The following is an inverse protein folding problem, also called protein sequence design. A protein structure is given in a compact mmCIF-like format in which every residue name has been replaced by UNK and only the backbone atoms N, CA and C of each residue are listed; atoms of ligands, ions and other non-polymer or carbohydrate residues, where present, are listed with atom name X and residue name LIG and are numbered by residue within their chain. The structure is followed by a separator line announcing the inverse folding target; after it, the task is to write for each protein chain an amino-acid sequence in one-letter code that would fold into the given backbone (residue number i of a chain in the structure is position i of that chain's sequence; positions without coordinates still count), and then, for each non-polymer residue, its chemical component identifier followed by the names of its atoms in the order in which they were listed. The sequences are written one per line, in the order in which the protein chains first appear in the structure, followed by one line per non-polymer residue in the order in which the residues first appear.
data_IF_233281572100
#
_entry.id   IF_233281572100
#
_cell.length_a   1.000
_cell.length_b   1.000
_cell.length_c   1.000
_cell.angle_alpha   90.00
_cell.angle_beta   90.00
_cell.angle_gamma   90.00
#
_symmetry.space_group_name_H-M   'P 1'
#
loop_
_entity.id
_entity.type
_entity.pdbx_description
1 polymer ?
#
# COMPACT_ATOMS: atom_id res chain seq x y z
N UNK A 1 6.42 25.12 58.19
CA UNK A 1 7.40 25.39 56.78
C UNK A 1 7.26 24.57 55.84
N UNK A 2 5.66 23.84 55.73
CA UNK A 2 5.54 22.74 54.98
C UNK A 2 5.87 22.41 53.93
N UNK A 3 6.59 21.25 53.33
CA UNK A 3 7.05 20.97 51.88
C UNK A 3 5.72 21.16 50.86
N UNK A 4 6.17 22.01 49.94
CA UNK A 4 5.24 22.16 48.89
C UNK A 4 4.94 21.00 48.03
N UNK A 5 4.01 20.14 48.20
CA UNK A 5 3.70 18.90 47.49
C UNK A 5 3.32 19.55 46.29
N UNK A 6 4.29 18.94 45.34
CA UNK A 6 3.99 19.05 43.56
C UNK A 6 2.90 18.25 43.56
N UNK A 7 2.36 18.72 42.24
CA UNK A 7 1.35 17.58 41.83
C UNK A 7 1.90 16.51 40.85
N UNK A 8 1.41 15.49 40.67
CA UNK A 8 2.31 14.94 39.71
C UNK A 8 1.69 15.37 37.92
N UNK A 9 2.72 15.64 37.22
CA UNK A 9 3.03 15.85 36.03
C UNK A 9 2.40 14.64 35.36
N UNK A 10 1.13 14.66 34.71
CA UNK A 10 0.41 13.91 33.88
C UNK A 10 1.34 13.73 32.61
N UNK A 11 2.66 13.19 32.21
CA UNK A 11 3.22 13.32 30.83
C UNK A 11 1.98 12.72 30.11
N UNK A 12 1.69 14.07 28.91
CA UNK A 12 0.99 13.83 27.83
C UNK A 12 2.21 13.04 26.40
N UNK A 13 1.09 12.07 26.52
CA UNK A 13 2.19 10.66 25.51
C UNK A 13 1.61 11.35 23.94
N UNK A 14 2.44 11.60 23.44
CA UNK A 14 2.54 12.07 21.74
C UNK A 14 2.37 10.87 21.14
N UNK A 15 1.17 11.27 20.23
CA UNK A 15 1.00 9.66 19.79
C UNK A 15 0.93 9.86 18.02
N UNK A 16 1.33 9.10 17.05
CA UNK A 16 1.42 9.50 15.26
C UNK A 16 0.17 9.35 15.36
N UNK A 17 -0.15 9.93 14.08
CA UNK A 17 -1.59 10.42 13.69
C UNK A 17 -2.00 9.13 12.78
N UNK A 18 -1.00 8.24 12.19
CA UNK A 18 -0.99 6.99 11.09
C UNK A 18 -1.23 5.63 11.66
N UNK A 19 -0.25 6.01 12.45
CA UNK A 19 -0.30 4.61 13.30
C UNK A 19 -0.77 4.48 14.58
N UNK A 20 -0.70 5.12 15.45
CA UNK A 20 -1.07 5.16 16.53
C UNK A 20 -0.44 5.05 17.54
N UNK A 21 1.13 4.99 17.47
CA UNK A 21 2.08 4.50 18.32
C UNK A 21 2.23 5.50 18.76
N UNK A 22 2.11 5.49 20.32
CA UNK A 22 2.59 6.24 21.54
C UNK A 22 3.88 6.17 21.77
N UNK A 23 4.47 7.63 22.34
CA UNK A 23 5.78 7.94 22.72
C UNK A 23 5.94 9.05 23.79
N UNK A 24 6.66 8.64 24.76
CA UNK A 24 6.46 9.53 26.16
C UNK A 24 7.20 10.87 25.74
N UNK A 25 8.16 11.03 24.65
CA UNK A 25 8.79 12.03 24.27
C UNK A 25 8.23 12.48 22.72
N UNK A 26 8.07 13.80 22.43
CA UNK A 26 7.79 14.38 21.58
C UNK A 26 8.54 14.15 20.64
N UNK A 27 10.28 13.93 21.02
CA UNK A 27 11.18 13.78 20.18
C UNK A 27 11.23 12.89 19.06
N UNK A 28 10.93 11.69 19.92
CA UNK A 28 10.90 10.25 19.34
C UNK A 28 9.92 10.03 18.51
N UNK A 29 8.24 10.97 18.65
CA UNK A 29 7.24 11.11 17.79
C UNK A 29 7.95 11.18 16.36
N UNK A 30 8.83 12.88 16.63
CA UNK A 30 9.16 13.25 14.84
C UNK A 30 10.13 12.39 14.29
N UNK A 31 11.04 11.91 15.52
CA UNK A 31 12.17 10.71 14.47
C UNK A 31 11.07 9.29 13.89
N UNK A 32 10.33 8.95 14.36
CA UNK A 32 9.11 7.82 13.70
C UNK A 32 8.54 8.42 12.69
N UNK A 33 7.81 9.35 12.82
CA UNK A 33 7.34 10.16 11.83
C UNK A 33 8.71 10.45 10.17
N UNK A 34 9.86 10.46 10.85
CA UNK A 34 10.74 11.02 9.46
C UNK A 34 11.16 9.29 9.17
N UNK A 35 11.41 8.48 10.03
CA UNK A 35 11.71 7.03 9.05
C UNK A 35 10.51 6.43 8.51
N UNK A 36 9.49 6.48 9.09
CA UNK A 36 8.04 5.27 8.99
C UNK A 36 7.72 6.04 7.70
N UNK A 37 8.06 7.05 7.21
CA UNK A 37 7.41 7.35 5.60
C UNK A 37 5.66 6.52 5.14
N UNK A 38 5.47 6.85 6.18
CA UNK A 38 3.56 6.55 6.15
C UNK A 38 3.56 7.55 4.69
N UNK A 39 2.17 6.49 4.03
CA UNK A 39 1.65 6.60 2.71
C UNK A 39 -0.05 6.61 2.99
N UNK A 40 -0.21 6.90 1.74
CA UNK A 40 -2.36 6.57 1.95
C UNK A 40 -2.13 5.57 1.44
N UNK A 41 -0.84 4.82 0.48
CA UNK A 41 -1.09 3.46 0.04
C UNK A 41 -0.85 2.51 1.06
N UNK A 42 -0.31 2.93 2.44
CA UNK A 42 -0.56 2.49 3.20
C UNK A 42 -1.40 1.15 3.70
N UNK A 43 -1.51 0.11 3.93
CA UNK A 43 -2.42 -0.92 4.38
C UNK A 43 -3.02 -0.33 5.32
N UNK A 44 -4.05 0.66 5.39
CA UNK A 44 -5.42 0.52 6.67
C UNK A 44 -6.14 -0.04 7.35
N UNK A 45 -6.52 -0.10 8.78
CA UNK A 45 -7.95 -1.13 9.26
C UNK A 45 -9.29 -0.13 8.88
N UNK A 46 -9.96 -0.89 7.85
CA UNK A 46 -11.35 -0.60 7.23
C UNK A 46 -12.09 0.33 8.77
N UNK A 47 -12.08 -0.01 9.92
CA UNK A 47 -13.02 0.26 11.27
C UNK A 47 -11.97 1.65 11.52
N UNK A 48 -10.89 1.55 11.74
CA UNK A 48 -10.45 2.49 12.83
C UNK A 48 -9.27 3.58 12.07
N UNK A 49 -9.09 3.10 10.26
CA UNK A 49 -8.39 4.07 10.12
C UNK A 49 -6.97 3.85 10.00
N UNK A 50 -6.44 3.27 10.92
CA UNK A 50 -4.72 3.17 11.47
C UNK A 50 -4.25 2.40 10.54
N UNK A 51 -3.06 2.96 9.89
CA UNK A 51 -1.79 2.63 9.39
C UNK A 51 -1.22 1.26 9.77
N UNK A 52 -0.87 0.26 8.92
CA UNK A 52 -0.18 -0.65 9.28
C UNK A 52 1.04 -0.91 8.55
N UNK A 53 1.69 -1.56 8.89
CA UNK A 53 3.34 -1.61 7.69
C UNK A 53 2.69 -2.78 6.61
N UNK A 54 2.07 -3.73 6.65
CA UNK A 54 1.53 -4.90 5.88
C UNK A 54 0.42 -5.02 6.16
N UNK A 55 -0.66 -5.51 4.91
CA UNK A 55 -1.38 -6.64 5.44
C UNK A 55 -1.80 -7.27 6.38
N UNK A 56 -0.80 -8.25 6.47
CA UNK A 56 -0.77 -9.36 7.75
C UNK A 56 -0.88 -8.59 8.96
N UNK A 57 -0.08 -7.03 9.04
CA UNK A 57 -0.55 -6.42 10.28
C UNK A 57 -1.61 -5.88 10.12
N UNK A 58 -2.38 -5.55 9.27
CA UNK A 58 -3.85 -5.42 9.19
C UNK A 58 -4.79 -6.82 9.46
N UNK A 59 -4.25 -7.78 9.46
CA UNK A 59 -5.29 -9.20 9.87
C UNK A 59 -5.25 -9.16 11.11
N UNK A 60 -3.89 -9.08 11.47
CA UNK A 60 -3.39 -9.41 13.01
C UNK A 60 -4.29 -8.20 13.92
N UNK A 61 -4.84 -7.47 13.25
CA UNK A 61 -4.86 -5.89 14.03
C UNK A 61 -6.95 -6.75 14.30
N UNK A 62 -6.99 -7.10 12.79
CA UNK A 62 -8.80 -7.41 13.17
C UNK A 62 -9.35 -8.41 14.01
N UNK A 63 -8.24 -9.69 13.95
CA UNK A 63 -8.21 -10.55 14.04
C UNK A 63 -7.31 -11.74 15.35
N UNK A 64 -6.33 -10.62 15.48
CA UNK A 64 -5.46 -11.13 16.66
C UNK A 64 -5.38 -10.97 18.23
N UNK A 65 -4.57 -11.67 18.35
CA UNK A 65 -4.60 -11.40 20.44
C UNK A 65 -4.69 -10.03 20.71
N UNK A 66 -3.79 -8.80 19.65
CA UNK A 66 -4.01 -7.74 20.36
C UNK A 66 -4.71 -6.91 19.27
N UNK A 67 -5.64 -7.22 18.59
CA UNK A 67 -7.28 -6.39 18.35
C UNK A 67 -7.34 -5.97 19.12
N UNK A 68 -7.69 -4.41 18.86
CA UNK A 68 -8.84 -3.74 19.16
C UNK A 68 -10.38 -3.92 19.11
N UNK A 69 -10.91 -4.19 20.46
CA UNK A 69 -12.16 -5.23 20.69
C UNK A 69 -13.31 -4.26 20.01
N UNK A 70 -13.40 -3.01 19.35
CA UNK A 70 -14.49 -2.20 18.47
C UNK A 70 -13.96 -3.06 17.17
N UNK A 71 -12.53 -2.69 16.48
CA UNK A 71 -12.36 -3.08 15.46
C UNK A 71 -12.36 -5.16 15.39
N UNK A 72 -12.04 -5.75 15.94
CA UNK A 72 -13.00 -7.39 15.74
C UNK A 72 -14.31 -6.99 15.75
N UNK A 73 -14.63 -6.82 16.88
CA UNK A 73 -16.15 -6.73 16.89
C UNK A 73 -16.89 -5.89 15.33
N UNK A 74 -16.86 -4.90 15.34
CA UNK A 74 -17.09 -4.69 13.50
C UNK A 74 -16.55 -5.39 12.62
N UNK A 75 -15.28 -6.62 12.63
CA UNK A 75 -15.06 -7.14 11.44
C UNK A 75 -15.43 -8.64 12.07
N UNK A 76 -15.82 -8.75 12.54
CA UNK A 76 -16.43 -10.11 13.12
C UNK A 76 -17.90 -10.68 11.72
N UNK A 77 -18.60 -9.12 12.59
CA UNK A 77 -20.03 -9.08 12.10
C UNK A 77 -20.39 -8.87 10.55
N UNK A 78 -19.22 -8.09 10.03
CA UNK A 78 -19.28 -7.46 8.90
C UNK A 78 -18.27 -7.67 7.97
N UNK A 79 -17.25 -8.25 8.42
CA UNK A 79 -15.58 -8.31 7.39
C UNK A 79 -15.49 -9.21 6.79
N UNK A 80 -14.91 -9.22 5.56
CA UNK A 80 -14.16 -10.22 4.64
C UNK A 80 -12.92 -10.88 5.01
N UNK A 81 -12.82 -12.01 5.08
CA UNK A 81 -11.18 -12.12 5.69
C UNK A 81 -10.51 -12.37 4.82
N UNK A 82 -10.84 -11.89 3.38
CA UNK A 82 -10.04 -12.22 1.94
C UNK A 82 -9.47 -11.04 1.80
N UNK A 83 -10.49 -9.55 1.57
CA UNK A 83 -10.18 -8.43 0.83
C UNK A 83 -10.06 -7.42 2.54
N UNK A 84 -10.32 -7.58 3.42
CA UNK A 84 -10.02 -7.32 4.48
C UNK A 84 -11.14 -5.58 4.76
N UNK A 85 -12.28 -6.01 3.93
CA UNK A 85 -13.44 -4.66 3.83
C UNK A 85 -14.68 -5.22 4.77
N UNK A 86 -15.08 -3.94 5.43
CA UNK A 86 -16.33 -3.75 5.89
C UNK A 86 -17.77 -3.73 5.29
N UNK A 87 -18.94 -4.20 5.14
CA UNK A 87 -19.92 -4.44 4.57
C UNK A 87 -20.97 -3.30 5.23
N UNK A 88 -21.88 -2.87 4.68
CA UNK A 88 -23.34 -2.24 5.96
C UNK A 88 -24.36 -3.56 5.98
N UNK A 89 -24.18 -4.75 5.29
CA UNK A 89 -24.93 -5.42 6.17
C UNK A 89 -24.65 -7.04 5.85
N UNK A 90 -24.56 -7.91 6.29
CA UNK A 90 -24.26 -9.29 6.66
C UNK A 90 -24.60 -9.98 5.12
N UNK A 91 -26.16 -9.35 4.46
CA UNK A 91 -26.05 -10.15 3.45
C UNK A 91 -25.64 -9.70 1.87
N UNK A 92 -25.19 -8.59 2.21
CA UNK A 92 -23.91 -7.86 0.98
C UNK A 92 -22.58 -8.64 1.26
N UNK A 93 -22.34 -8.83 2.66
CA UNK A 93 -21.26 -9.85 2.67
C UNK A 93 -21.21 -10.46 2.26
N UNK A 94 -22.46 -11.48 2.60
CA UNK A 94 -22.68 -13.06 2.18
C UNK A 94 -22.50 -12.98 0.58
N UNK A 95 -22.93 -12.38 -0.63
CA UNK A 95 -23.12 -11.98 -1.74
C UNK A 95 -21.92 -11.67 -2.20
N UNK A 96 -20.96 -10.51 -1.51
CA UNK A 96 -19.27 -10.83 -1.60
C UNK A 96 -18.86 -11.79 -1.53
N UNK A 97 -18.93 -12.57 -0.54
CA UNK A 97 -18.18 -13.76 -0.47
C UNK A 97 -17.75 -15.01 -1.41
N UNK A 98 -19.45 -14.84 -1.73
CA UNK A 98 -19.58 -16.02 -3.04
C UNK A 98 -18.06 -15.73 -4.29
N UNK A 99 -18.00 -14.54 -4.39
CA UNK A 99 -17.30 -13.47 -5.35
C UNK A 99 -16.04 -12.91 -5.08
N UNK A 100 -15.70 -12.94 -3.92
CA UNK A 100 -14.58 -12.40 -3.45
C UNK A 100 -13.51 -13.75 -3.26
N UNK A 101 -13.15 -13.93 -4.78
CA UNK A 101 -12.13 -14.81 -4.64
C UNK A 101 -10.56 -13.91 -4.95
N UNK A 102 -9.47 -14.23 -3.80
CA UNK A 102 -8.35 -14.01 -4.25
C UNK A 102 -7.85 -14.49 -6.06
N UNK A 103 -8.63 -14.82 -6.75
CA UNK A 103 -8.83 -15.53 -8.20
C UNK A 103 -7.71 -14.16 -9.26
N UNK A 104 -7.17 -14.56 -9.98
CA UNK A 104 -6.18 -14.22 -10.74
C UNK A 104 -7.42 -13.39 -12.04
N UNK A 105 -7.18 -12.39 -12.20
CA UNK A 105 -7.48 -12.05 -13.64
C UNK A 105 -8.09 -13.35 -14.54
N UNK A 106 -9.81 -13.31 -15.17
CA UNK A 106 -9.69 -14.17 -16.63
C UNK A 106 -8.65 -13.94 -17.37
N UNK A 107 -8.31 -14.65 -17.97
CA UNK A 107 -6.89 -14.18 -19.00
C UNK A 107 -8.49 -13.16 -19.92
N UNK A 108 -7.47 -12.42 -20.65
CA UNK A 108 -8.16 -11.56 -21.82
C UNK A 108 -8.65 -12.19 -22.93
N UNK A 109 -9.64 -12.95 -23.33
CA UNK A 109 -9.90 -13.93 -24.12
C UNK A 109 -11.44 -14.81 -24.15
N UNK A 110 -12.47 -14.26 -24.93
CA UNK A 110 -13.80 -14.57 -25.27
C UNK A 110 -14.87 -14.89 -24.03
N UNK A 111 -15.79 -13.72 -24.07
CA UNK A 111 -16.91 -13.77 -24.51
C UNK A 111 -18.18 -14.33 -23.05
N UNK A 112 -19.13 -13.30 -23.12
CA UNK A 112 -20.72 -13.31 -22.59
C UNK A 112 -20.94 -12.42 -21.38
N UNK A 113 -21.58 -11.90 -21.56
CA UNK A 113 -22.80 -10.76 -20.84
C UNK A 113 -22.33 -10.33 -19.75
N UNK A 114 -22.95 -9.28 -19.01
CA UNK A 114 -23.59 -8.46 -19.48
C UNK A 114 -23.32 -6.77 -19.32
N UNK A 115 -23.01 -6.03 -20.38
CA UNK A 115 -23.33 -4.81 -20.57
C UNK A 115 -24.64 -4.36 -19.32
N UNK A 116 -24.33 -3.71 -18.35
CA UNK A 116 -25.29 -2.72 -18.10
C UNK A 116 -24.21 -0.98 -18.79
N UNK A 117 -25.62 -0.36 -19.52
CA UNK A 117 -25.48 0.54 -20.41
C UNK A 117 -25.13 2.11 -19.78
N UNK A 118 -24.30 2.19 -20.69
CA UNK A 118 -24.00 3.47 -20.38
C UNK A 118 -25.18 4.58 -21.17
N UNK A 119 -25.63 5.38 -20.49
CA UNK A 119 -26.94 6.18 -21.14
C UNK A 119 -27.03 7.65 -20.53
N UNK A 120 -26.37 8.92 -21.07
CA UNK A 120 -27.04 9.90 -20.68
C UNK A 120 -26.99 10.83 -19.61
N UNK A 121 -26.17 12.10 -19.85
CA UNK A 121 -26.47 13.38 -19.61
C UNK A 121 -27.73 13.72 -18.88
N UNK A 122 -27.43 13.75 -17.70
CA UNK A 122 -28.63 14.97 -16.92
C UNK A 122 -28.08 15.25 -15.46
N UNK A 123 -27.85 16.86 -15.40
CA UNK A 123 -27.87 16.73 -14.24
C UNK A 123 -28.94 16.65 -13.08
N UNK A 124 -28.76 16.05 -11.97
CA UNK A 124 -29.09 15.75 -10.73
C UNK A 124 -28.56 15.81 -9.73
N UNK A 125 -28.78 16.39 -8.56
CA UNK A 125 -28.14 16.37 -7.15
C UNK A 125 -27.65 15.06 -7.02
N UNK A 126 -26.44 14.47 -6.13
CA UNK A 126 -26.67 13.36 -5.29
C UNK A 126 -26.02 13.76 -4.07
N UNK A 127 -26.33 13.96 -2.98
CA UNK A 127 -26.56 14.48 -1.74
C UNK A 127 -25.59 13.67 -0.94
N UNK A 128 -24.58 14.09 -0.52
CA UNK A 128 -23.07 13.40 -0.16
C UNK A 128 -24.02 12.76 1.15
N UNK A 129 -24.01 11.28 0.45
CA UNK A 129 -23.46 10.07 2.15
C UNK A 129 -22.60 9.23 1.64
N UNK A 130 -21.25 9.65 2.53
CA UNK A 130 -20.14 8.78 2.86
C UNK A 130 -20.59 7.26 2.68
N UNK A 131 -19.93 6.31 1.84
CA UNK A 131 -19.63 5.02 2.34
C UNK A 131 -18.79 4.43 1.27
N UNK A 132 -17.78 4.81 1.27
CA UNK A 132 -16.47 4.51 0.40
C UNK A 132 -16.34 2.82 0.54
N UNK A 133 -17.64 1.97 -0.20
CA UNK A 133 -16.89 0.36 0.08
C UNK A 133 -16.51 0.41 -1.56
N UNK A 134 -15.01 -0.51 -0.26
CA UNK A 134 -13.44 -0.46 -0.93
C UNK A 134 -13.97 -1.31 -2.28
N UNK A 135 -15.30 -1.87 -2.66
CA UNK A 135 -15.78 -3.08 -4.07
C UNK A 135 -15.60 -2.10 -5.32
N UNK A 136 -15.98 -0.97 -5.39
CA UNK A 136 -16.37 0.28 -6.09
C UNK A 136 -15.48 0.97 -6.24
N UNK A 137 -14.16 0.96 -6.18
CA UNK A 137 -13.39 1.54 -7.21
C UNK A 137 -12.77 -0.22 -8.14
N UNK A 138 -13.80 0.15 -9.31
CA UNK A 138 -13.59 -0.60 -10.49
C UNK A 138 -11.72 -1.62 -10.33
N UNK A 139 -11.81 -2.83 -10.15
CA UNK A 139 -10.49 -3.22 -10.01
C UNK A 139 -9.46 -2.80 -11.08
N UNK A 140 -8.68 -1.90 -10.62
CA UNK A 140 -7.70 -1.45 -11.80
C UNK A 140 -6.90 -2.60 -11.81
N UNK A 141 -6.65 -3.28 -13.16
CA UNK A 141 -5.75 -4.28 -13.52
C UNK A 141 -4.49 -3.69 -13.62
N UNK A 142 -3.32 -4.27 -13.00
CA UNK A 142 -2.20 -3.44 -13.38
C UNK A 142 -1.31 -4.61 -13.87
N UNK A 143 -0.53 -4.42 -14.57
CA UNK A 143 0.62 -5.08 -14.73
C UNK A 143 1.98 -4.16 -14.43
N UNK A 144 2.80 -5.80 -13.43
CA UNK A 144 4.06 -5.25 -13.31
C UNK A 144 5.11 -6.07 -13.94
N UNK A 145 6.31 -5.49 -14.21
CA UNK A 145 7.11 -6.26 -14.46
C UNK A 145 8.79 -5.46 -14.30
N UNK A 146 9.61 -6.34 -13.91
CA UNK A 146 10.71 -5.99 -13.16
C UNK A 146 12.24 -6.23 -13.89
N UNK A 147 12.73 -5.76 -14.16
CA UNK A 147 14.40 -5.92 -14.66
C UNK A 147 15.54 -6.30 -13.91
N UNK A 148 16.04 -7.12 -14.16
CA UNK A 148 16.73 -8.28 -12.85
C UNK A 148 18.19 -7.77 -13.29
N UNK A 149 19.65 -7.82 -12.57
CA UNK A 149 20.74 -7.59 -12.78
C UNK A 149 21.51 -8.71 -11.68
N UNK A 150 22.51 -9.34 -12.38
CA UNK A 150 23.26 -10.06 -11.68
C UNK A 150 24.22 -9.57 -10.70
N UNK A 151 24.25 -9.67 -9.19
CA UNK A 151 25.02 -9.36 -8.50
C UNK A 151 25.90 -10.57 -7.47
N UNK A 152 26.16 -10.56 -6.56
CA UNK A 152 27.31 -11.89 -6.11
C UNK A 152 28.50 -11.71 -6.82
N UNK A 153 28.79 -13.29 -6.45
CA UNK A 153 30.48 -13.84 -7.02
C UNK A 153 29.80 -14.03 -8.35
N UNK A 154 30.41 -13.36 -9.37
CA UNK A 154 30.57 -13.16 -10.65
C UNK A 154 28.73 -12.94 -11.40
N UNK A 155 27.94 -12.48 -10.47
CA UNK A 155 26.72 -12.09 -11.08
C UNK A 155 25.72 -13.10 -10.80
N UNK A 156 26.16 -14.53 -9.52
CA UNK A 156 25.44 -15.51 -9.61
C UNK A 156 23.91 -15.39 -9.00
N UNK A 157 23.82 -13.98 -8.28
CA UNK A 157 22.67 -14.02 -7.76
C UNK A 157 21.54 -12.91 -8.80
N UNK A 158 20.29 -12.57 -8.12
CA UNK A 158 19.43 -11.98 -9.05
C UNK A 158 19.28 -10.70 -8.12
N UNK A 159 19.18 -9.29 -8.76
CA UNK A 159 18.86 -8.40 -8.23
C UNK A 159 17.66 -7.13 -8.67
N UNK A 160 16.79 -6.98 -8.17
CA UNK A 160 16.25 -5.71 -9.26
C UNK A 160 16.74 -4.64 -9.49
N UNK A 161 17.26 -4.23 -10.41
CA UNK A 161 17.63 -2.66 -10.94
C UNK A 161 15.74 -1.83 -11.45
N UNK A 162 15.13 -2.43 -11.81
CA UNK A 162 14.19 -1.24 -12.31
C UNK A 162 12.91 -2.31 -12.30
N UNK A 163 11.39 -1.10 -11.98
CA UNK A 163 10.36 -1.93 -12.07
C UNK A 163 9.09 -0.76 -12.67
N UNK A 164 8.62 -1.48 -13.46
CA UNK A 164 7.24 -0.77 -13.70
C UNK A 164 5.91 -1.23 -13.77
N UNK A 165 5.02 -0.12 -13.53
CA UNK A 165 3.34 -1.01 -13.21
C UNK A 165 2.58 -0.05 -14.42
N UNK A 166 1.93 -0.43 -15.31
CA UNK A 166 1.06 0.14 -16.18
C UNK A 166 -0.42 -0.58 -15.64
N UNK A 167 -1.15 0.23 -16.42
CA UNK A 167 -2.50 0.10 -16.02
C UNK A 167 -2.69 -0.74 -17.75
N UNK A 168 -4.73 -0.89 -17.88
CA UNK A 168 -4.78 -1.62 -18.59
C UNK A 168 -4.89 -1.24 -19.78
N UNK A 169 -4.99 0.65 -20.26
CA UNK A 169 -4.76 0.92 -21.28
C UNK A 169 -3.21 1.11 -21.38
N UNK A 170 -2.11 0.43 -20.96
CA UNK A 170 -0.85 0.33 -20.84
C UNK A 170 0.06 1.83 -20.82
N UNK A 171 -0.97 2.57 -19.71
CA UNK A 171 -0.59 3.75 -19.40
C UNK A 171 0.77 3.52 -18.12
N UNK A 172 1.80 4.10 -18.11
CA UNK A 172 2.53 3.82 -17.01
C UNK A 172 2.27 4.51 -15.65
N UNK A 173 1.83 3.52 -14.65
CA UNK A 173 1.26 4.28 -13.23
C UNK A 173 2.73 4.70 -12.69
N UNK A 174 3.23 3.87 -12.67
CA UNK A 174 4.85 3.83 -11.80
C UNK A 174 6.02 3.39 -12.88
N UNK A 175 7.18 3.98 -13.07
CA UNK A 175 8.20 3.31 -13.13
C UNK A 175 9.54 3.88 -12.20
N UNK A 176 10.40 3.14 -11.66
CA UNK A 176 11.88 3.52 -11.37
C UNK A 176 12.71 2.78 -10.98
N UNK A 177 13.98 3.18 -10.81
CA UNK A 177 15.13 2.64 -10.67
C UNK A 177 15.54 1.70 -9.46
N UNK A 178 15.65 0.50 -9.15
CA UNK A 178 16.38 -0.22 -7.88
C UNK A 178 17.54 0.06 -7.29
N UNK A 179 18.59 0.55 -6.58
CA UNK A 179 19.75 0.20 -6.14
C UNK A 179 19.70 -1.00 -5.75
N UNK A 180 20.53 -1.73 -6.09
CA UNK A 180 20.80 -3.11 -5.06
C UNK A 180 21.57 -3.01 -4.52
N UNK A 181 21.22 -3.89 -3.40
CA UNK A 181 22.46 -3.89 -2.06
C UNK A 181 23.64 -4.43 -2.40
N UNK A 182 24.30 -5.03 -3.48
CA UNK A 182 25.28 -5.29 -3.96
C UNK A 182 25.65 -4.79 -5.26
N UNK A 183 27.55 -4.71 -5.21
CA UNK A 183 27.51 -4.23 -6.78
C UNK A 183 27.14 -5.10 -7.87
N UNK A 184 26.56 -4.39 -9.08
CA UNK A 184 26.15 -5.34 -10.16
C UNK A 184 27.34 -5.57 -11.00
N UNK A 185 27.46 -6.95 -11.39
CA UNK A 185 28.43 -7.43 -11.89
C UNK A 185 28.35 -8.04 -13.29
N UNK A 186 26.74 -8.13 -13.39
CA UNK A 186 26.59 -8.80 -14.75
C UNK A 186 25.12 -7.58 -15.01
N UNK A 187 25.02 -7.07 -16.19
CA UNK A 187 23.80 -6.64 -16.48
C UNK A 187 22.61 -6.90 -17.29
N UNK A 188 22.63 -8.53 -17.50
CA UNK A 188 22.39 -9.30 -18.01
C UNK A 188 21.58 -8.61 -19.22
N UNK A 189 22.24 -7.73 -20.29
CA UNK A 189 21.92 -7.16 -21.55
C UNK A 189 21.18 -7.80 -22.65
N UNK A 190 20.58 -8.89 -22.59
CA UNK A 190 19.44 -9.92 -23.60
C UNK A 190 18.55 -8.82 -23.33
N UNK A 191 18.03 -8.70 -22.00
CA UNK A 191 17.03 -8.28 -21.10
C UNK A 191 16.80 -6.78 -21.03
N UNK A 192 18.14 -6.55 -20.79
CA UNK A 192 17.98 -4.65 -20.48
C UNK A 192 18.40 -4.00 -22.02
N UNK A 193 17.28 -3.07 -22.49
CA UNK A 193 16.90 -2.66 -23.70
C UNK A 193 18.17 -1.45 -23.53
N UNK A 194 19.38 -1.32 -24.62
CA UNK A 194 19.95 -0.60 -24.78
C UNK A 194 20.38 1.11 -24.19
N UNK A 195 19.00 1.02 -24.24
CA UNK A 195 19.14 2.80 -23.13
C UNK A 195 18.83 3.04 -22.16
N UNK A 196 18.64 1.76 -21.35
CA UNK A 196 18.93 1.15 -19.74
C UNK A 196 20.28 1.28 -19.17
N UNK A 197 20.70 0.89 -20.68
CA UNK A 197 22.28 0.11 -20.39
C UNK A 197 23.26 1.69 -20.31
N UNK A 198 22.58 2.61 -20.61
CA UNK A 198 23.54 4.36 -21.10
C UNK A 198 22.61 4.80 -19.68
N UNK A 199 21.84 5.14 -19.16
CA UNK A 199 21.29 5.56 -17.79
C UNK A 199 22.62 4.98 -16.52
N UNK A 200 22.38 3.41 -16.69
CA UNK A 200 22.94 2.94 -15.90
C UNK A 200 24.64 2.92 -15.58
N UNK A 201 25.13 3.31 -17.05
CA UNK A 201 26.50 3.53 -16.87
C UNK A 201 26.85 4.99 -16.44
N UNK A 202 25.98 6.31 -16.84
CA UNK A 202 25.47 7.33 -16.57
C UNK A 202 26.11 7.82 -15.52
N UNK A 203 25.24 7.30 -14.91
CA UNK A 203 24.71 7.07 -13.30
C UNK A 203 25.56 6.83 -12.26
N UNK A 204 26.85 6.20 -12.20
CA UNK A 204 28.20 5.40 -11.52
C UNK A 204 28.42 6.86 -11.32
N UNK A 205 28.73 7.72 -11.68
CA UNK A 205 29.35 9.26 -11.54
C UNK A 205 28.30 9.79 -10.65
N UNK A 206 26.99 10.33 -10.12
CA UNK A 206 26.19 10.88 -10.08
C UNK A 206 25.35 10.43 -8.49
N UNK A 207 25.80 10.13 -7.90
CA UNK A 207 24.94 9.60 -6.87
C UNK A 207 24.30 10.47 -5.64
N UNK A 208 25.50 11.74 -5.98
CA UNK A 208 24.73 13.07 -4.94
C UNK A 208 24.08 13.83 -5.31
N UNK A 209 23.25 14.46 -6.40
CA UNK A 209 22.36 15.28 -6.77
C UNK A 209 21.02 14.78 -7.65
N UNK A 210 20.40 13.90 -7.37
CA UNK A 210 19.22 13.59 -7.53
C UNK A 210 18.30 13.45 -6.92
N UNK A 211 17.79 13.58 -5.34
CA UNK A 211 17.27 14.07 -4.35
C UNK A 211 16.62 15.50 -4.42
N UNK A 212 16.70 15.93 -5.37
CA UNK A 212 16.00 17.37 -5.76
C UNK A 212 15.01 17.47 -7.06
N UNK A 213 13.98 17.80 -7.37
CA UNK A 213 13.65 18.01 -8.31
C UNK A 213 12.16 16.51 -8.46
N UNK A 214 11.22 16.68 -7.22
CA UNK A 214 9.74 16.60 -7.83
C UNK A 214 9.08 17.85 -9.21
#
# INVERSE_FOLDING_TARGET
MDPKHEPPQTLTRSKCSACYKQYKKKEHLIEHMIISYHSVHDPACSVCKKHCKTLESVREHLSGPLARADCVKVFVERGCILCLCIFDSLDVLKVHEQNCRMSPAPPIGFGGTTLLEKSTRSEMEITSLSGESCCNQGLQVVAMDCEMVGVGNVGSSDACARVCLIDEDESVLFHSYVKPELPVKDYRIKHILPLLYLLIHETNEGWENLLMYD
#
